data_IF_915327318959
#
_entry.id   IF_915327318959
#
_cell.length_a   1.000
_cell.length_b   1.000
_cell.length_c   1.000
_cell.angle_alpha   90.00
_cell.angle_beta   90.00
_cell.angle_gamma   90.00
#
_symmetry.space_group_name_H-M   'P 1'
#
loop_
_entity.id
_entity.type
_entity.pdbx_description
1 polymer ?
#
# COMPACT_ATOMS: atom_id res chain seq x y z
N UNK A 1 -16.93 -8.34 -19.91
CA UNK A 1 -16.07 -9.16 -18.97
C UNK A 1 -15.75 -8.98 -18.19
N UNK A 2 -16.20 -9.54 -16.81
CA UNK A 2 -16.17 -8.88 -15.43
C UNK A 2 -16.88 -9.42 -14.27
N UNK A 3 -17.72 -10.50 -14.84
CA UNK A 3 -18.41 -10.83 -13.77
C UNK A 3 -17.79 -12.08 -12.51
N UNK A 4 -16.24 -11.90 -12.21
CA UNK A 4 -15.89 -12.86 -11.73
C UNK A 4 -15.47 -11.92 -10.22
N UNK A 5 -16.63 -12.23 -8.78
CA UNK A 5 -15.99 -11.34 -7.66
C UNK A 5 -14.14 -10.97 -7.40
N UNK A 6 -13.49 -11.64 -8.13
CA UNK A 6 -11.69 -11.38 -7.94
C UNK A 6 -11.49 -10.35 -9.16
N UNK A 7 -12.70 -10.01 -9.97
CA UNK A 7 -12.26 -9.01 -10.50
C UNK A 7 -12.41 -8.01 -10.38
N UNK A 8 -13.00 -7.35 -8.90
CA UNK A 8 -14.23 -6.55 -8.33
C UNK A 8 -13.06 -4.90 -7.93
N UNK A 9 -11.77 -5.19 -7.91
CA UNK A 9 -10.53 -4.06 -8.11
C UNK A 9 -10.82 -3.54 -9.24
N UNK A 10 -10.79 -3.63 -10.42
CA UNK A 10 -10.75 -3.06 -12.08
C UNK A 10 -11.95 -2.15 -11.69
N UNK A 11 -12.87 -2.02 -10.87
CA UNK A 11 -13.85 -0.74 -11.27
C UNK A 11 -13.22 0.64 -10.42
N UNK A 12 -11.97 0.51 -9.81
CA UNK A 12 -11.21 1.61 -9.35
C UNK A 12 -10.23 2.58 -10.66
N UNK A 13 -10.41 1.65 -11.35
CA UNK A 13 -9.11 1.95 -12.06
C UNK A 13 -9.76 2.47 -13.54
N UNK A 14 -10.54 2.80 -13.63
CA UNK A 14 -11.55 3.68 -14.89
C UNK A 14 -12.13 5.14 -13.76
N UNK A 15 -11.79 6.18 -14.05
CA UNK A 15 -12.79 7.69 -13.27
C UNK A 15 -12.58 7.65 -11.90
N UNK A 16 -11.62 7.21 -11.07
CA UNK A 16 -11.33 7.12 -9.61
C UNK A 16 -11.71 8.40 -9.23
N UNK A 17 -11.78 9.58 -9.86
CA UNK A 17 -12.35 11.17 -9.36
C UNK A 17 -14.37 11.03 -8.81
N UNK A 18 -14.78 9.98 -9.56
CA UNK A 18 -16.03 10.01 -9.51
C UNK A 18 -16.54 9.06 -8.04
N UNK A 19 -15.66 8.84 -7.27
CA UNK A 19 -16.00 7.49 -6.78
C UNK A 19 -15.45 7.92 -5.14
N UNK A 20 -16.77 7.74 -4.43
CA UNK A 20 -16.93 8.40 -2.74
C UNK A 20 -15.80 7.38 -1.89
N UNK A 21 -15.58 6.55 -2.40
CA UNK A 21 -14.35 5.31 -1.64
C UNK A 21 -13.08 5.61 -2.32
N UNK A 22 -13.03 6.27 -3.32
CA UNK A 22 -10.68 6.98 -3.09
C UNK A 22 -11.13 8.33 -2.61
N UNK A 23 -9.76 8.36 -2.01
CA UNK A 23 -9.62 8.92 -1.19
C UNK A 23 -8.14 9.61 -1.83
N UNK A 24 -7.03 9.25 -2.87
CA UNK A 24 -6.38 9.32 -3.15
C UNK A 24 -5.94 9.10 -4.32
N UNK A 25 -5.66 9.60 -5.79
CA UNK A 25 -5.02 8.94 -7.21
C UNK A 25 -4.25 9.93 -7.50
N UNK A 26 -3.59 9.14 -8.47
CA UNK A 26 -2.54 10.15 -10.06
C UNK A 26 -2.42 9.20 -10.62
N UNK A 27 -1.55 9.24 -11.80
CA UNK A 27 -1.43 8.30 -13.09
C UNK A 27 -1.12 6.90 -12.70
N UNK A 28 -0.67 6.57 -11.28
CA UNK A 28 -0.02 5.37 -11.62
C UNK A 28 -1.04 4.39 -11.01
N UNK A 29 -1.24 4.90 -9.59
CA UNK A 29 -2.30 4.43 -8.33
C UNK A 29 -3.52 5.22 -8.18
N UNK A 30 -4.01 4.35 -7.54
CA UNK A 30 -5.57 4.45 -6.77
C UNK A 30 -5.68 3.87 -5.32
N UNK A 31 -5.84 4.44 -4.60
CA UNK A 31 -6.11 4.30 -3.28
C UNK A 31 -7.59 4.61 -2.91
N UNK A 32 -8.07 3.59 -1.90
CA UNK A 32 -9.50 3.25 -1.86
C UNK A 32 -9.96 2.93 -0.45
N UNK A 33 -10.90 2.98 -0.14
CA UNK A 33 -11.25 2.39 1.08
C UNK A 33 -11.89 0.81 0.99
N UNK A 34 -10.74 -0.23 1.61
CA UNK A 34 -11.64 -1.48 1.85
C UNK A 34 -12.78 -1.58 2.14
N UNK A 35 -13.88 -2.32 1.41
CA UNK A 35 -15.40 -2.35 1.40
C UNK A 35 -15.49 -3.18 2.27
N UNK A 36 -14.84 -4.07 3.15
CA UNK A 36 -14.42 -4.88 4.06
C UNK A 36 -13.54 -4.92 5.69
N UNK A 37 -13.63 -3.68 6.20
CA UNK A 37 -12.22 -3.12 6.75
C UNK A 37 -12.15 -4.34 7.83
N UNK A 38 -10.58 -4.53 8.02
CA UNK A 38 -10.14 -5.67 9.31
C UNK A 38 -10.04 -5.13 10.06
N UNK A 39 -9.51 -3.38 10.05
CA UNK A 39 -9.47 -2.94 11.28
C UNK A 39 -9.91 -1.44 11.20
N UNK A 40 -9.87 -0.66 12.22
CA UNK A 40 -10.60 0.97 12.36
C UNK A 40 -10.11 1.64 11.01
N UNK A 41 -8.74 1.34 10.34
CA UNK A 41 -8.18 1.66 8.93
C UNK A 41 -7.84 1.37 8.51
N UNK A 42 -8.44 0.61 7.09
CA UNK A 42 -7.94 -0.04 5.77
C UNK A 42 -8.06 0.28 4.69
N UNK A 43 -7.48 0.60 3.90
CA UNK A 43 -7.33 0.98 2.38
C UNK A 43 -6.35 0.26 1.45
N UNK A 44 -6.36 -0.06 0.32
CA UNK A 44 -6.12 -0.13 -0.49
C UNK A 44 -5.63 0.50 -1.73
N UNK A 45 -3.99 0.25 -2.07
CA UNK A 45 -3.25 0.81 -3.04
C UNK A 45 -3.37 0.38 -4.33
N UNK A 46 -4.11 0.19 -5.42
CA UNK A 46 -4.24 -0.51 -6.36
C UNK A 46 -3.26 0.05 -7.81
N UNK A 47 -2.56 -0.40 -8.52
CA UNK A 47 -2.01 0.15 -9.68
C UNK A 47 -3.43 0.57 -10.55
N UNK A 48 -2.95 1.44 -11.28
CA UNK A 48 -3.96 1.89 -12.65
C UNK A 48 -4.01 1.07 -13.73
N UNK A 49 -2.53 0.30 -14.20
CA UNK A 49 -2.20 -0.63 -14.69
C UNK A 49 -2.78 -2.19 -14.31
N UNK A 50 -3.53 -2.73 -15.61
CA UNK A 50 -4.25 -3.65 -15.29
C UNK A 50 -2.80 -5.06 -14.98
N UNK A 51 -2.82 -5.23 -13.74
CA UNK A 51 -1.79 -6.18 -13.06
C UNK A 51 -2.79 -7.16 -12.87
N UNK A 52 -2.76 -8.37 -13.14
CA UNK A 52 -3.52 -9.66 -12.63
C UNK A 52 -2.70 -10.78 -11.73
N UNK A 53 -2.03 -10.24 -11.24
CA UNK A 53 -0.43 -10.94 -11.13
C UNK A 53 -1.09 -10.68 -9.03
N UNK A 54 -0.18 -11.78 -8.15
CA UNK A 54 -0.18 -11.78 -7.05
C UNK A 54 1.45 -10.86 -6.54
N UNK A 55 1.58 -10.53 -5.13
CA UNK A 55 3.10 -10.56 -4.80
C UNK A 55 4.16 -11.42 -5.09
N UNK A 56 4.21 -13.06 -5.00
CA UNK A 56 4.98 -13.54 -5.82
C UNK A 56 5.08 -13.03 -7.64
N UNK A 57 4.76 -12.79 -7.83
CA UNK A 57 4.77 -12.75 -9.52
C UNK A 57 5.64 -11.28 -9.89
N UNK A 58 5.82 -10.76 -8.66
CA UNK A 58 6.55 -9.39 -9.08
C UNK A 58 8.11 -9.52 -9.44
N UNK A 59 9.08 -8.52 -10.07
CA UNK A 59 10.13 -9.02 -10.62
C UNK A 59 10.52 -7.10 -10.35
N UNK A 60 12.02 -7.03 -11.01
CA UNK A 60 12.29 -5.76 -11.15
C UNK A 60 11.81 -4.85 -12.21
N UNK A 61 11.06 -5.42 -12.94
CA UNK A 61 10.12 -4.31 -14.05
C UNK A 61 9.40 -3.72 -13.08
N UNK A 62 8.58 -4.26 -11.69
CA UNK A 62 7.35 -3.47 -11.12
C UNK A 62 8.01 -2.99 -10.03
N UNK A 63 9.36 -2.51 -9.97
CA UNK A 63 10.31 -1.42 -9.06
C UNK A 63 9.72 -0.16 -8.80
N UNK A 64 10.08 0.27 -10.21
CA UNK A 64 9.22 1.67 -9.90
C UNK A 64 7.90 1.95 -9.31
N UNK A 65 7.12 1.29 -10.26
CA UNK A 65 5.72 1.13 -9.10
C UNK A 65 5.68 1.36 -7.63
N UNK A 66 6.82 -0.03 -7.22
CA UNK A 66 6.91 -0.12 -5.94
C UNK A 66 7.35 0.72 -5.05
N UNK A 67 8.26 1.70 -5.34
CA UNK A 67 9.08 2.71 -5.00
C UNK A 67 8.25 4.02 -5.45
N UNK A 68 7.28 4.19 -5.86
CA UNK A 68 6.43 5.12 -6.12
C UNK A 68 5.47 5.01 -4.47
N UNK A 69 4.96 3.62 -4.74
CA UNK A 69 3.88 3.39 -3.75
C UNK A 69 5.02 3.51 -1.90
N UNK A 70 6.17 3.23 -2.19
CA UNK A 70 6.92 3.16 -0.85
C UNK A 70 7.30 4.65 -0.52
N UNK A 71 7.11 5.99 -1.65
CA UNK A 71 7.36 7.16 -1.07
C UNK A 71 6.44 8.29 -0.92
N UNK A 72 5.24 7.33 -1.40
CA UNK A 72 3.77 7.96 -0.76
C UNK A 72 3.54 7.57 0.73
N UNK A 73 3.89 5.84 0.67
CA UNK A 73 3.54 5.18 2.74
C UNK A 73 4.55 5.86 3.31
N UNK A 74 5.79 6.70 2.88
CA UNK A 74 7.06 7.08 4.01
C UNK A 74 5.92 8.27 4.38
N UNK A 75 5.15 8.77 4.49
CA UNK A 75 4.34 9.78 4.97
C UNK A 75 3.76 9.24 6.55
N UNK A 76 3.54 8.45 6.46
CA UNK A 76 2.43 7.90 7.48
C UNK A 76 3.26 6.64 8.17
N UNK A 77 5.13 6.80 7.49
CA UNK A 77 5.63 5.36 8.25
C UNK A 77 6.10 5.63 9.98
N UNK A 78 5.09 6.36 10.29
CA UNK A 78 5.24 6.43 12.44
C UNK A 78 3.97 6.21 12.66
N UNK A 79 3.08 6.01 11.80
CA UNK A 79 1.79 5.25 12.55
C UNK A 79 1.81 4.04 12.46
N UNK A 80 1.01 3.39 13.48
CA UNK A 80 0.89 2.08 13.96
C UNK A 80 0.09 1.22 12.94
N UNK A 81 0.33 1.04 11.38
CA UNK A 81 0.27 0.50 10.13
C UNK A 81 1.06 -0.86 10.08
N UNK A 82 0.32 -1.25 9.66
CA UNK A 82 1.20 -2.61 8.30
C UNK A 82 0.52 -2.31 7.11
N UNK A 83 1.87 -2.90 6.59
CA UNK A 83 1.81 -2.16 4.68
C UNK A 83 2.39 -2.97 3.77
N UNK A 84 1.85 -3.61 3.07
CA UNK A 84 2.27 -4.79 2.69
C UNK A 84 1.16 -5.40 1.61
N UNK A 85 1.10 -6.58 1.36
CA UNK A 85 0.40 -7.51 0.25
C UNK A 85 0.07 -9.33 1.20
N UNK A 86 -1.21 -9.47 0.65
CA UNK A 86 -1.17 -10.77 0.69
C UNK A 86 -0.46 -12.12 -0.05
N UNK A 87 0.33 -13.08 0.46
CA UNK A 87 1.30 -13.73 0.12
C UNK A 87 0.64 -14.49 -1.46
N UNK A 88 -0.61 -14.79 -0.62
CA UNK A 88 -1.84 -15.62 -2.09
C UNK A 88 -2.99 -14.38 -2.25
N UNK A 89 -3.50 -13.56 -2.86
CA UNK A 89 -4.07 -12.34 -2.66
C UNK A 89 -5.90 -13.21 -3.38
N UNK A 90 -6.93 -12.99 -2.95
CA UNK A 90 -7.62 -13.21 -2.90
C UNK A 90 -8.72 -12.48 -4.18
N UNK A 91 -7.90 -11.68 -4.68
CA UNK A 91 -8.69 -10.66 -6.02
C UNK A 91 -7.37 -10.45 -6.64
N UNK A 92 -7.76 -10.81 -8.09
CA UNK A 92 -6.59 -11.43 -9.64
C UNK A 92 -5.63 -9.51 -9.36
N UNK A 93 -6.64 -7.97 -9.40
CA UNK A 93 -5.81 -7.12 -9.39
C UNK A 93 -4.74 -7.13 -8.21
N UNK A 94 -3.15 -6.94 -8.48
CA UNK A 94 -2.44 -6.58 -7.36
C UNK A 94 -2.61 -5.35 -6.50
N UNK A 95 -2.60 -5.41 -5.42
CA UNK A 95 -3.30 -4.64 -4.58
C UNK A 95 -2.41 -4.40 -3.07
N UNK A 96 -1.68 -2.99 -2.92
CA UNK A 96 -1.51 -3.47 -1.40
C UNK A 96 -2.27 -3.07 -0.27
N UNK A 97 -2.05 -3.58 0.61
CA UNK A 97 -2.95 -3.00 2.17
C UNK A 97 -2.41 -1.85 2.94
N UNK A 98 -2.98 -0.77 3.05
CA UNK A 98 -2.51 -0.21 4.35
C UNK A 98 -3.72 -0.56 5.41
N UNK A 99 -3.28 -0.48 6.59
CA UNK A 99 -4.50 -1.19 7.24
C UNK A 99 -3.70 -1.17 8.76
N UNK A 100 -4.29 -0.43 9.70
CA UNK A 100 -4.15 -0.05 11.23
C UNK A 100 -4.08 -1.34 11.87
N UNK A 101 -3.18 -1.81 12.56
CA UNK A 101 -2.76 -2.75 13.77
C UNK A 101 -3.36 -2.84 14.80
N UNK A 102 -4.62 -2.00 15.28
CA UNK A 102 -5.64 -2.17 15.97
C UNK A 102 -6.79 -3.55 15.92
N UNK A 103 -6.77 -3.60 14.57
CA UNK A 103 -7.57 -4.94 14.00
C UNK A 103 -9.33 -4.57 15.06
N UNK A 104 -9.78 -3.41 14.76
CA UNK A 104 -11.11 -3.50 15.75
C UNK A 104 -12.07 -2.67 14.16
N UNK A 105 -12.88 -4.53 14.10
CA UNK A 105 -13.55 -3.97 13.10
C UNK A 105 -14.59 -5.01 12.98
N UNK A 106 -16.32 -5.05 12.99
CA UNK A 106 -17.43 -6.08 12.74
C UNK A 106 -16.70 -6.62 11.66
N UNK A 107 -16.46 -6.56 10.42
CA UNK A 107 -15.93 -7.13 9.55
C UNK A 107 -14.51 -8.11 9.90
N UNK A 108 -13.97 -8.10 10.78
CA UNK A 108 -12.67 -9.45 11.20
C UNK A 108 -13.69 -10.00 11.92
N UNK A 109 -14.12 -11.69 11.03
CA UNK A 109 -15.24 -12.58 11.41
C UNK A 109 -14.93 -13.94 11.74
N UNK A 110 -13.18 -14.11 11.07
CA UNK A 110 -12.44 -15.49 11.33
C UNK A 110 -11.40 -15.19 11.18
N UNK A 111 -10.68 -16.49 11.36
CA UNK A 111 -9.27 -16.85 12.17
C UNK A 111 -8.51 -16.46 10.64
N UNK A 112 -9.02 -16.77 9.05
CA UNK A 112 -8.29 -16.50 8.36
C UNK A 112 -8.01 -14.93 8.00
N UNK A 113 -9.71 -14.56 8.49
CA UNK A 113 -9.44 -12.81 8.36
C UNK A 113 -8.38 -12.17 9.36
N UNK A 114 -7.79 -12.90 10.74
CA UNK A 114 -6.93 -12.49 11.35
C UNK A 114 -5.56 -12.92 10.70
N UNK A 115 -5.32 -14.29 10.69
CA UNK A 115 -3.81 -14.94 10.13
C UNK A 115 -3.62 -14.13 9.08
N UNK A 116 -4.16 -13.76 7.97
CA UNK A 116 -3.83 -13.20 6.92
C UNK A 116 -2.78 -12.00 7.04
N UNK A 117 -3.76 -11.43 8.27
CA UNK A 117 -2.66 -10.02 8.24
C UNK A 117 -1.73 -9.95 9.67
N UNK A 118 -1.97 -11.06 10.10
CA UNK A 118 -0.69 -10.70 11.40
C UNK A 118 0.28 -12.26 11.62
N UNK A 119 0.31 -13.05 10.29
CA UNK A 119 1.33 -14.02 10.13
C UNK A 119 2.58 -13.59 8.91
N UNK A 120 3.29 -14.46 8.43
CA UNK A 120 4.29 -14.83 7.25
C UNK A 120 3.17 -14.51 5.88
N UNK A 121 2.05 -14.88 6.17
CA UNK A 121 1.16 -14.91 4.93
C UNK A 121 0.63 -13.34 5.03
N UNK A 122 1.23 -12.33 5.30
CA UNK A 122 1.39 -10.65 4.93
C UNK A 122 2.92 -10.43 4.81
N UNK A 123 2.99 -9.71 3.88
CA UNK A 123 4.32 -9.78 3.22
C UNK A 123 4.50 -7.60 3.31
N UNK A 124 5.65 -7.31 3.76
CA UNK A 124 5.38 -6.23 4.30
C UNK A 124 6.24 -5.62 2.59
N UNK A 125 5.97 -4.62 2.57
CA UNK A 125 6.22 -3.93 1.25
C UNK A 125 7.69 -3.73 1.21
N UNK A 126 8.50 -3.36 2.19
CA UNK A 126 9.50 -3.05 2.33
C UNK A 126 10.63 -4.41 2.58
N UNK A 127 10.08 -5.48 2.80
CA UNK A 127 10.70 -6.82 2.25
C UNK A 127 10.67 -7.31 1.00
N UNK A 128 9.71 -6.95 0.24
CA UNK A 128 8.89 -7.19 -0.58
C UNK A 128 10.07 -6.24 -1.86
N UNK A 129 10.52 -5.30 -1.63
CA UNK A 129 11.26 -3.82 -2.01
C UNK A 129 12.58 -4.87 -2.16
N UNK A 130 13.11 -5.38 -1.68
CA UNK A 130 14.85 -5.94 -0.34
C UNK A 130 14.68 -6.75 -1.34
N UNK A 131 13.94 -7.70 -1.53
CA UNK A 131 14.20 -8.95 -1.93
C UNK A 131 14.31 -8.98 -3.18
N UNK A 132 13.81 -7.75 -4.18
CA UNK A 132 13.40 -7.63 -5.53
C UNK A 132 15.09 -7.18 -5.78
N UNK A 133 15.29 -6.23 -5.04
CA UNK A 133 16.68 -5.30 -5.26
C UNK A 133 18.02 -6.66 -5.37
N UNK A 134 17.73 -7.07 -4.17
CA UNK A 134 18.56 -8.52 -3.75
C UNK A 134 18.99 -9.32 -4.63
N UNK A 135 17.72 -10.07 -4.96
CA UNK A 135 17.49 -11.55 -5.21
C UNK A 135 17.08 -11.71 -7.03
N UNK A 136 16.70 -10.60 -7.02
CA UNK A 136 15.99 -10.16 -8.04
C UNK A 136 14.70 -10.84 -8.62
N UNK A 137 14.11 -11.22 -7.45
CA UNK A 137 12.96 -11.92 -7.50
C UNK A 137 12.11 -12.12 -6.02
N UNK A 138 11.23 -11.92 -5.51
CA UNK A 138 10.35 -12.18 -4.71
C UNK A 138 9.22 -13.56 -4.56
N UNK A 139 9.79 -14.45 -4.21
CA UNK A 139 9.29 -16.18 -4.25
C UNK A 139 8.48 -16.57 -3.14
N UNK A 140 7.16 -16.46 -3.34
CA UNK A 140 5.65 -17.04 -2.40
C UNK A 140 5.51 -18.47 -2.80
N UNK A 141 6.33 -19.55 -1.39
CA UNK A 141 5.51 -20.73 -1.22
C UNK A 141 3.99 -21.15 -1.13
N UNK A 142 3.08 -20.72 -1.69
CA UNK A 142 1.80 -20.57 -1.64
C UNK A 142 1.03 -21.36 -0.98
N UNK A 143 1.37 -22.72 -0.73
CA UNK A 143 0.72 -23.69 -0.01
C UNK A 143 1.67 -23.78 1.28
N UNK A 144 2.96 -23.51 1.76
CA UNK A 144 3.08 -22.86 3.03
C UNK A 144 2.90 -21.70 3.74
N UNK A 145 2.23 -20.51 3.03
CA UNK A 145 1.40 -19.73 3.01
C UNK A 145 0.36 -19.64 4.13
N UNK A 146 -0.77 -20.76 2.68
CA UNK A 146 -1.88 -20.89 3.07
C UNK A 146 -2.32 -21.89 4.23
N UNK A 147 -1.77 -22.87 4.74
CA UNK A 147 -1.16 -23.42 5.91
C UNK A 147 -1.60 -22.24 6.90
N UNK A 148 -0.68 -21.47 7.45
CA UNK A 148 -0.63 -20.32 8.39
C UNK A 148 -2.08 -19.73 8.41
N UNK A 149 -2.80 -19.23 7.56
CA UNK A 149 -4.01 -19.26 7.72
C UNK A 149 -4.71 -19.40 8.65
N UNK A 150 -4.76 -21.49 8.90
CA UNK A 150 -5.46 -22.29 9.58
C UNK A 150 -5.00 -22.20 10.90
N UNK A 151 -3.72 -21.24 11.20
CA UNK A 151 -2.63 -21.50 13.04
C UNK A 151 -3.37 -20.90 13.65
N UNK A 152 -2.76 -20.92 15.00
CA UNK A 152 -3.35 -20.20 16.03
C UNK A 152 -3.85 -18.81 16.14
N UNK A 153 -4.57 -18.73 16.68
CA UNK A 153 -5.01 -17.17 17.18
C UNK A 153 -4.04 -16.86 18.10
N UNK A 154 -2.70 -15.67 17.72
CA UNK A 154 -1.66 -15.14 18.77
C UNK A 154 -1.72 -13.51 18.46
N UNK A 155 -2.49 -13.01 19.49
CA UNK A 155 -1.89 -11.81 19.91
C UNK A 155 -0.76 -10.69 18.84
N UNK A 156 -1.18 -10.29 17.72
CA UNK A 156 0.70 -9.45 17.25
C UNK A 156 1.46 -8.63 18.49
N UNK A 157 0.67 -7.90 19.67
CA UNK A 157 1.35 -6.99 20.35
C UNK A 157 1.69 -7.46 21.55
N UNK A 158 1.37 -8.82 22.05
CA UNK A 158 1.76 -9.31 23.36
C UNK A 158 1.94 -11.25 23.19
N UNK A 159 1.59 -11.85 22.15
CA UNK A 159 1.54 -13.35 21.52
C UNK A 159 0.67 -14.35 22.32
N UNK A 160 -0.43 -13.61 23.53
CA UNK A 160 -0.87 -14.33 24.15
C UNK A 160 -2.04 -15.20 22.91
N UNK A 161 -2.52 -16.27 23.67
CA UNK A 161 -2.57 -17.32 22.44
C UNK A 161 -4.86 -17.20 22.55
N UNK A 162 -5.55 -17.64 21.55
CA UNK A 162 -6.98 -17.11 21.80
C UNK A 162 -7.83 -18.66 21.29
N UNK A 163 -8.69 -19.13 21.89
CA UNK A 163 -9.34 -20.32 20.56
C UNK A 163 -10.44 -19.86 19.24
N UNK A 164 -10.97 -18.60 19.84
CA UNK A 164 -11.79 -17.90 19.22
C UNK A 164 -11.84 -16.17 19.02
N UNK A 165 -12.29 -15.94 18.07
CA UNK A 165 -12.06 -14.63 17.39
C UNK A 165 -12.84 -13.46 18.77
N UNK A 166 -14.10 -13.91 19.24
CA UNK A 166 -14.84 -12.33 19.67
C UNK A 166 -13.84 -12.82 21.66
N UNK A 167 -13.30 -13.76 21.48
CA UNK A 167 -12.58 -13.71 22.71
C UNK A 167 -10.85 -12.64 22.33
N UNK A 168 -10.11 -12.76 21.20
CA UNK A 168 -9.45 -11.81 20.82
C UNK A 168 -9.64 -10.61 20.04
N UNK A 169 -10.73 -10.53 20.14
CA UNK A 169 -11.16 -9.02 19.63
C UNK A 169 -11.55 -7.99 21.36
N UNK A 170 -12.20 -8.69 22.35
CA UNK A 170 -12.36 -8.74 23.50
C UNK A 170 -10.64 -8.25 24.09
N UNK A 171 -10.21 -9.12 24.29
CA UNK A 171 -8.44 -8.42 24.70
C UNK A 171 -8.17 -7.46 23.58
N UNK A 172 -8.24 -7.36 22.25
CA UNK A 172 -7.66 -6.24 21.46
C UNK A 172 -8.30 -4.75 22.26
N UNK A 173 -9.67 -4.84 22.36
CA UNK A 173 -10.41 -3.61 22.70
C UNK A 173 -9.85 -3.49 24.36
N UNK A 174 -9.21 -4.12 25.23
CA UNK A 174 -8.82 -3.91 26.90
C UNK A 174 -7.48 -4.06 27.09
N UNK A 175 -7.06 -4.37 25.85
CA UNK A 175 -5.37 -4.31 26.66
C UNK A 175 -4.83 -3.70 25.69
N UNK A 176 -5.03 -3.49 24.39
CA UNK A 176 -4.50 -2.78 23.08
C UNK A 176 -5.46 -2.04 22.34
N UNK A 177 -6.47 -1.27 23.11
CA UNK A 177 -7.60 -0.02 22.55
C UNK A 177 -6.92 0.37 20.97
N UNK A 178 -7.64 0.45 19.95
CA UNK A 178 -7.30 1.22 19.16
C UNK A 178 -6.98 2.76 19.58
N UNK A 179 -5.91 3.48 19.04
CA UNK A 179 -5.65 4.96 19.54
C UNK A 179 -6.81 5.83 18.96
N UNK A 180 -7.37 6.86 19.65
CA UNK A 180 -8.17 7.66 19.14
C UNK A 180 -7.38 8.57 17.83
N UNK A 181 -6.56 8.60 17.73
CA UNK A 181 -5.96 9.58 16.53
C UNK A 181 -5.86 8.76 15.82
N UNK A 182 -6.07 7.54 15.02
CA UNK A 182 -6.00 6.54 14.14
C UNK A 182 -7.16 6.43 12.90
N UNK A 183 -7.64 8.04 12.85
CA UNK A 183 -8.64 8.13 11.92
C UNK A 183 -8.18 8.16 10.52
N UNK A 184 -9.04 8.41 9.31
CA UNK A 184 -9.01 8.51 8.14
C UNK A 184 -8.59 9.95 7.52
N UNK A 185 -9.06 10.79 8.43
CA UNK A 185 -8.68 12.39 8.35
C UNK A 185 -6.80 12.31 8.73
N UNK A 186 -6.20 11.65 9.93
CA UNK A 186 -5.27 11.62 10.04
C UNK A 186 -4.38 11.03 9.32
N UNK A 187 -4.78 10.00 9.00
CA UNK A 187 -3.36 9.48 7.39
C UNK A 187 -3.69 10.09 6.00
N UNK A 188 -5.05 10.96 5.96
CA UNK A 188 -5.04 11.39 4.42
C UNK A 188 -4.52 12.55 4.50
N UNK A 189 -4.36 13.00 5.96
CA UNK A 189 -3.25 14.38 6.05
C UNK A 189 -1.92 13.95 5.88
N UNK A 190 -1.81 13.11 6.41
CA UNK A 190 0.13 12.63 5.93
C UNK A 190 0.48 11.94 4.60
N UNK A 191 -0.75 11.22 3.88
CA UNK A 191 -0.69 11.22 2.82
C UNK A 191 -0.22 12.36 1.36
N UNK A 192 -1.44 13.27 1.66
CA UNK A 192 -1.47 14.63 0.81
C UNK A 192 -0.24 15.39 1.05
N UNK A 193 0.32 15.39 2.42
CA UNK A 193 1.37 16.50 2.74
C UNK A 193 2.56 15.57 1.54
N UNK A 194 2.94 14.74 1.11
CA UNK A 194 3.91 14.19 0.22
C UNK A 194 3.84 14.95 -1.42
N UNK A 195 2.81 15.04 -1.68
CA UNK A 195 2.92 16.07 -2.77
C UNK A 195 3.53 17.65 -2.61
N UNK A 196 3.67 18.14 -1.50
CA UNK A 196 4.08 19.77 -1.29
C UNK A 196 5.43 19.59 -1.40
N UNK A 197 6.40 18.45 -0.78
CA UNK A 197 8.04 18.20 -0.99
C UNK A 197 8.10 18.26 -2.44
N UNK A 198 7.77 17.85 -3.33
CA UNK A 198 8.58 17.78 -4.42
C UNK A 198 7.77 18.79 -5.37
N UNK A 199 8.48 19.89 -5.94
CA UNK A 199 8.99 20.42 -7.26
C UNK A 199 10.26 21.22 -6.90
N UNK A 200 11.36 20.86 -7.78
CA UNK A 200 11.77 21.94 -8.08
C UNK A 200 11.20 23.36 -9.24
N UNK A 201 11.13 24.29 -8.37
CA UNK A 201 10.86 25.46 -9.67
C UNK A 201 11.44 25.36 -11.00
N UNK A 202 10.59 25.38 -12.46
CA UNK A 202 10.44 25.12 -13.35
C UNK A 202 11.73 26.56 -14.00
N UNK A 203 12.89 26.32 -14.30
CA UNK A 203 13.91 27.46 -15.01
C UNK A 203 12.99 28.60 -15.62
N UNK A 204 12.47 29.80 -15.43
CA UNK A 204 11.88 30.08 -16.53
C UNK A 204 12.83 30.81 -17.17
N UNK A 205 12.34 31.37 -18.52
CA UNK A 205 13.38 31.97 -19.65
C UNK A 205 14.43 33.12 -19.35
N UNK A 206 15.59 32.90 -19.68
CA UNK A 206 16.26 33.18 -20.18
C UNK A 206 16.30 34.04 -22.04
N UNK A 207 15.93 35.10 -22.08
CA UNK A 207 15.83 35.57 -23.83
C UNK A 207 17.05 35.54 -24.11
N UNK A 208 17.09 35.05 -25.57
CA UNK A 208 17.99 35.08 -26.87
C UNK A 208 18.49 36.58 -26.59
N UNK A 209 19.85 36.67 -26.67
CA UNK A 209 20.80 37.67 -27.19
C UNK A 209 21.34 37.29 -28.16
N UNK A 210 21.01 38.53 -29.34
CA UNK A 210 21.21 38.28 -31.02
C UNK A 210 22.65 38.69 -31.01
N UNK A 211 23.43 37.87 -31.91
CA UNK A 211 24.08 37.76 -32.63
C UNK A 211 24.94 39.79 -32.60
N UNK A 212 26.00 39.42 -32.86
CA UNK A 212 26.52 41.14 -33.11
C UNK A 212 28.48 40.31 -33.58
N UNK A 213 28.65 40.38 -34.94
CA UNK A 213 29.73 40.40 -35.42
C UNK A 213 30.42 41.69 -35.32
N UNK A 214 31.60 41.42 -36.02
CA UNK A 214 32.73 42.39 -36.34
C UNK A 214 33.26 43.33 -35.48
N UNK A 215 34.52 43.40 -35.34
CA UNK A 215 35.79 42.91 -36.07
C UNK A 215 37.01 42.76 -35.63
N UNK A 216 38.40 42.59 -35.64
CA UNK A 216 39.41 42.62 -35.44
C UNK A 216 39.63 44.10 -35.61
N UNK A 217 41.04 44.62 -35.26
CA UNK A 217 42.81 44.69 -35.96
C UNK A 217 43.89 44.45 -34.97
N UNK A 218 44.32 44.00 -35.57
CA UNK A 218 46.12 43.77 -35.44
C UNK A 218 46.84 44.47 -34.62
N UNK A 219 48.00 43.90 -34.28
CA UNK A 219 49.20 43.94 -34.03
C UNK A 219 49.71 45.38 -34.16
N UNK A 220 50.64 46.17 -32.90
CA UNK A 220 51.42 46.76 -32.78
C UNK A 220 52.29 46.68 -31.34
#
# INVERSE_FOLDING_TARGET
MGDSWKDGLLVYLTRPEDRNDVVYYDDKIVVALDKYPKATLHLLVIPREILPLGVGDLGEEHLPLLHHIASLVASVSSLPLRIGFHAVPSMRQLHLHIISDDFSSPTLKNKKHWNSFTSSFFKSLDSVIEAIESKRRFNVDAEYEEEKLSGKLVCHKCSEAFAQIPKLKQHLASVHPASPDMTLDSVLACLKTSKKRQAPASPEDVPSKRHASLADPKES
#
